data_IF_690754867499
#
_entry.id   IF_690754867499
#
_cell.length_a   1.000
_cell.length_b   1.000
_cell.length_c   1.000
_cell.angle_alpha   90.00
_cell.angle_beta   90.00
_cell.angle_gamma   90.00
#
_symmetry.space_group_name_H-M   'P 1'
#
loop_
_entity.id
_entity.type
_entity.pdbx_description
1 polymer ?
#
# COMPACT_ATOMS: atom_id res chain seq x y z
N UNK A 1 -0.70 -3.27 95.67
CA UNK A 1 -1.34 -3.47 95.43
C UNK A 1 -1.31 -3.32 93.65
N UNK A 2 -0.12 -3.63 93.05
CA UNK A 2 -0.84 -4.94 91.75
C UNK A 2 -1.22 -4.27 90.43
N UNK A 3 -0.83 -4.73 89.49
CA UNK A 3 -0.55 -5.60 88.85
C UNK A 3 0.17 -5.31 87.04
N UNK A 4 0.95 -5.57 87.05
CA UNK A 4 1.35 -6.18 85.42
C UNK A 4 0.79 -5.74 83.97
N UNK A 5 2.19 -5.16 83.53
CA UNK A 5 2.45 -4.96 82.16
C UNK A 5 1.65 -5.03 80.87
N UNK A 6 1.60 -4.13 79.82
CA UNK A 6 1.94 -4.43 78.71
C UNK A 6 2.94 -3.17 77.90
N UNK A 7 4.18 -3.75 77.22
CA UNK A 7 4.79 -2.71 76.80
C UNK A 7 4.70 -2.79 74.65
N UNK A 8 4.89 -2.35 74.17
CA UNK A 8 4.42 -2.11 72.67
C UNK A 8 5.26 -0.76 72.23
N UNK A 9 6.31 -0.91 71.45
CA UNK A 9 6.89 0.22 70.93
C UNK A 9 6.30 0.68 69.56
N UNK A 10 5.66 2.21 69.56
CA UNK A 10 5.79 2.14 67.51
C UNK A 10 6.23 3.48 67.84
N UNK A 11 6.37 3.49 65.97
CA UNK A 11 7.47 4.16 65.29
C UNK A 11 7.41 5.80 65.46
N UNK A 12 8.63 6.26 65.22
CA UNK A 12 8.92 7.74 64.81
C UNK A 12 8.52 7.97 63.51
N UNK A 13 8.73 9.53 63.45
CA UNK A 13 8.52 9.75 61.51
C UNK A 13 8.22 11.33 62.28
N UNK A 14 8.71 12.04 61.86
CA UNK A 14 9.07 13.48 62.09
C UNK A 14 8.64 13.93 60.36
N UNK A 15 7.89 14.60 59.72
CA UNK A 15 7.35 15.39 58.45
C UNK A 15 8.66 16.99 58.70
N UNK A 16 9.38 16.90 57.48
CA UNK A 16 10.28 18.12 57.40
C UNK A 16 9.75 18.78 56.05
N UNK A 17 9.17 20.18 56.23
CA UNK A 17 8.79 20.65 54.76
C UNK A 17 10.16 21.27 54.29
N UNK A 18 10.26 21.18 52.53
CA UNK A 18 11.16 21.21 51.80
C UNK A 18 10.66 22.20 50.64
N UNK A 19 11.29 23.37 50.08
CA UNK A 19 10.57 24.62 49.68
C UNK A 19 10.60 24.29 48.54
N UNK A 20 9.33 25.10 47.72
CA UNK A 20 8.91 25.33 46.22
C UNK A 20 9.72 26.55 45.81
N UNK A 21 10.70 25.98 44.81
CA UNK A 21 11.44 27.10 44.01
C UNK A 21 10.10 27.07 42.33
N UNK A 22 9.80 28.23 42.38
CA UNK A 22 9.11 28.11 40.88
C UNK A 22 10.08 28.40 39.96
N UNK A 23 9.81 27.27 38.68
CA UNK A 23 11.03 27.32 37.38
C UNK A 23 9.62 27.80 36.66
N UNK A 24 10.58 28.50 35.66
CA UNK A 24 10.62 28.84 34.45
C UNK A 24 9.27 29.17 33.74
N UNK A 25 9.02 30.54 32.76
CA UNK A 25 7.75 30.52 32.04
C UNK A 25 8.46 29.91 30.79
N UNK A 26 7.47 29.27 29.83
CA UNK A 26 7.35 28.76 28.58
C UNK A 26 7.36 29.67 27.87
N UNK A 27 7.80 29.65 26.86
CA UNK A 27 7.74 31.39 25.71
C UNK A 27 6.45 31.39 24.98
N UNK A 28 6.56 32.06 24.44
CA UNK A 28 5.18 33.19 23.91
C UNK A 28 4.53 32.27 22.45
N UNK A 29 2.58 31.71 22.41
CA UNK A 29 1.98 31.19 21.26
C UNK A 29 1.75 32.24 20.62
N UNK A 30 1.96 31.87 19.13
CA UNK A 30 1.82 32.60 18.14
C UNK A 30 0.01 32.76 17.95
N UNK A 31 -0.60 34.40 17.80
CA UNK A 31 -1.47 34.53 18.03
C UNK A 31 -2.31 33.89 17.33
N UNK A 32 -3.48 33.08 17.53
CA UNK A 32 -4.53 32.77 16.93
C UNK A 32 -5.66 33.73 16.65
N UNK A 33 -6.29 34.19 15.15
CA UNK A 33 -6.98 34.97 14.68
C UNK A 33 -8.23 34.53 14.06
N UNK A 34 -9.31 33.92 14.52
CA UNK A 34 -10.16 32.96 13.74
C UNK A 34 -11.09 34.16 12.47
N UNK A 35 -11.31 34.14 11.64
CA UNK A 35 -11.53 34.60 10.37
C UNK A 35 -12.64 33.91 10.03
N UNK A 36 -14.00 34.38 10.27
CA UNK A 36 -15.71 33.59 9.59
C UNK A 36 -15.78 34.13 8.20
N UNK A 37 -16.07 32.94 7.54
CA UNK A 37 -16.17 33.08 6.24
C UNK A 37 -17.64 32.80 6.36
N UNK A 38 -18.28 33.81 5.65
CA UNK A 38 -20.16 33.70 4.90
C UNK A 38 -20.44 32.18 4.24
N UNK A 39 -21.44 31.59 4.63
CA UNK A 39 -22.22 30.74 3.70
C UNK A 39 -22.45 31.25 2.40
N UNK A 40 -22.42 30.38 1.04
CA UNK A 40 -22.54 30.29 0.32
C UNK A 40 -23.92 30.23 -0.03
N UNK A 41 -24.65 31.30 -1.37
CA UNK A 41 -25.99 31.58 -1.15
C UNK A 41 -26.64 30.30 -2.00
N UNK A 42 -27.88 30.19 -1.74
CA UNK A 42 -28.42 28.68 -2.02
C UNK A 42 -28.89 28.80 -3.60
N UNK A 43 -28.60 27.58 -3.83
CA UNK A 43 -27.96 27.28 -5.62
C UNK A 43 -26.93 26.89 -5.95
N UNK A 44 -25.57 27.32 -5.28
CA UNK A 44 -23.97 27.15 -5.81
C UNK A 44 -23.82 25.78 -5.61
N UNK A 45 -23.60 25.31 -7.24
CA UNK A 45 -23.18 23.76 -7.45
C UNK A 45 -21.99 23.41 -6.80
N UNK A 46 -21.87 22.41 -6.27
CA UNK A 46 -20.87 21.59 -5.41
C UNK A 46 -19.81 21.36 -6.70
N UNK A 47 -18.62 22.25 -6.55
CA UNK A 47 -17.28 21.92 -7.35
C UNK A 47 -16.58 22.50 -6.21
N UNK A 48 -15.79 22.01 -5.27
CA UNK A 48 -14.60 23.09 -4.66
C UNK A 48 -13.61 22.60 -5.55
N UNK A 49 -13.13 23.64 -6.47
CA UNK A 49 -12.11 23.58 -7.08
C UNK A 49 -11.17 23.51 -6.19
N UNK A 50 -10.13 22.67 -5.76
CA UNK A 50 -9.35 22.94 -5.03
C UNK A 50 -7.98 23.03 -5.93
N UNK A 51 -7.80 24.21 -5.89
CA UNK A 51 -6.10 24.67 -6.94
C UNK A 51 -5.40 24.83 -5.66
N UNK A 52 -4.72 24.01 -5.93
CA UNK A 52 -3.40 23.57 -5.03
C UNK A 52 -2.37 24.98 -5.63
N UNK A 53 -1.73 25.28 -4.77
CA UNK A 53 -0.53 26.46 -5.72
C UNK A 53 0.12 25.28 -5.75
N UNK A 54 0.59 25.28 -7.31
CA UNK A 54 1.82 24.47 -7.96
C UNK A 54 3.21 24.54 -7.26
N UNK A 55 3.04 25.76 -6.69
CA UNK A 55 4.53 26.24 -6.01
C UNK A 55 4.86 25.43 -4.87
N UNK A 56 3.16 25.17 -3.80
CA UNK A 56 3.04 24.44 -2.47
C UNK A 56 3.42 23.09 -2.65
N UNK A 57 2.67 22.51 -4.19
CA UNK A 57 2.51 20.96 -4.22
C UNK A 57 4.29 20.58 -4.31
N UNK A 58 5.35 21.43 -5.37
CA UNK A 58 6.55 21.31 -5.22
C UNK A 58 7.00 21.91 -4.26
N UNK A 59 6.91 22.65 -3.31
CA UNK A 59 7.09 22.52 -1.61
C UNK A 59 7.37 21.52 -1.60
N UNK A 60 6.02 20.80 -1.23
CA UNK A 60 5.61 19.64 -0.17
C UNK A 60 6.24 18.50 -0.96
N UNK A 61 6.07 18.22 -2.22
CA UNK A 61 7.15 17.08 -2.89
C UNK A 61 8.75 17.23 -2.75
N UNK A 62 9.33 18.64 -2.52
CA UNK A 62 10.34 18.89 -2.50
C UNK A 62 11.14 18.57 -0.71
N UNK A 63 10.11 18.79 0.31
CA UNK A 63 10.29 18.57 1.27
C UNK A 63 10.30 17.02 1.75
N UNK A 64 9.26 16.04 1.41
CA UNK A 64 9.69 14.84 0.67
C UNK A 64 10.78 14.42 0.36
N UNK A 65 11.30 14.62 -0.39
CA UNK A 65 12.57 14.76 -0.81
C UNK A 65 13.65 14.64 -0.62
N UNK A 66 13.62 15.15 0.85
CA UNK A 66 14.50 15.84 2.16
C UNK A 66 15.08 14.99 3.20
N UNK A 67 13.77 14.10 3.81
CA UNK A 67 13.67 12.76 4.12
C UNK A 67 13.80 11.54 3.48
N UNK A 68 14.37 10.62 3.27
CA UNK A 68 14.38 9.72 2.36
C UNK A 68 13.11 8.69 2.65
N UNK A 69 12.73 9.08 4.11
CA UNK A 69 12.05 7.82 5.09
C UNK A 69 10.85 8.77 5.88
N UNK A 70 9.98 9.36 5.34
CA UNK A 70 8.82 9.21 6.07
C UNK A 70 7.66 8.79 5.17
N UNK A 71 6.95 7.68 5.82
CA UNK A 71 6.05 6.26 4.64
C UNK A 71 5.06 7.62 4.08
N UNK A 72 4.90 7.43 2.95
CA UNK A 72 3.42 7.88 2.20
C UNK A 72 2.53 7.16 2.40
N UNK A 73 1.81 6.80 3.61
CA UNK A 73 0.67 5.74 3.62
C UNK A 73 0.02 6.23 1.99
N UNK A 74 -0.64 5.65 1.01
CA UNK A 74 -1.77 5.56 0.03
C UNK A 74 -2.93 5.95 0.99
N UNK A 75 -2.99 7.63 1.20
CA UNK A 75 -4.56 7.62 1.69
C UNK A 75 -5.39 7.06 0.88
N UNK A 76 -6.41 6.22 1.22
CA UNK A 76 -7.64 5.41 0.58
C UNK A 76 -7.97 6.33 -0.24
N UNK A 77 -8.52 6.66 -1.55
CA UNK A 77 -9.30 7.71 -2.44
C UNK A 77 -10.88 7.48 -1.85
N UNK A 78 -11.15 8.33 -1.41
CA UNK A 78 -12.85 8.80 -0.65
C UNK A 78 -13.49 7.98 -1.54
N UNK A 79 -14.09 7.09 -0.93
CA UNK A 79 -15.09 6.38 -1.70
C UNK A 79 -15.96 7.11 -1.78
N UNK A 80 -16.72 8.18 -2.75
CA UNK A 80 -18.00 9.06 -2.59
C UNK A 80 -18.88 8.35 -1.40
N UNK A 81 -19.84 9.08 -0.95
CA UNK A 81 -20.34 8.08 0.47
C UNK A 81 -20.24 7.02 1.59
N UNK A 82 -19.49 7.53 2.57
CA UNK A 82 -19.53 6.86 3.84
C UNK A 82 -19.88 7.57 5.12
N UNK A 83 -20.85 7.18 5.24
CA UNK A 83 -21.37 7.68 6.67
C UNK A 83 -20.16 7.76 8.07
N UNK A 84 -20.20 9.18 8.62
CA UNK A 84 -19.49 9.49 9.85
C UNK A 84 -19.37 8.18 10.60
N UNK A 85 -18.70 7.68 10.91
CA UNK A 85 -18.48 6.73 12.02
C UNK A 85 -16.85 5.80 11.89
N UNK A 86 -16.13 6.24 12.57
CA UNK A 86 -14.82 5.92 12.52
C UNK A 86 -14.56 4.56 13.06
N UNK A 87 -15.23 3.50 12.41
CA UNK A 87 -14.58 2.18 11.78
C UNK A 87 -13.59 2.38 10.83
N UNK A 88 -12.50 1.64 10.85
CA UNK A 88 -11.48 1.44 9.32
C UNK A 88 -12.03 0.56 8.63
N UNK A 89 -13.00 1.28 7.46
CA UNK A 89 -13.53 0.07 6.44
C UNK A 89 -13.05 -0.73 6.27
N UNK A 90 -13.85 -2.06 5.78
CA UNK A 90 -13.50 -3.03 6.01
C UNK A 90 -13.04 -3.50 4.74
N UNK A 91 -12.02 -4.43 4.57
CA UNK A 91 -12.00 -4.68 2.93
C UNK A 91 -12.96 -5.65 1.96
N UNK A 92 -13.18 -5.01 0.75
CA UNK A 92 -14.30 -5.93 -0.06
C UNK A 92 -14.22 -7.59 0.40
N UNK A 93 -12.92 -7.99 0.11
CA UNK A 93 -12.41 -9.68 0.22
C UNK A 93 -12.02 -9.66 1.61
N UNK A 94 -12.38 -9.30 2.43
CA UNK A 94 -12.27 -9.30 3.90
C UNK A 94 -12.34 -11.12 4.50
N UNK A 95 -13.29 -11.87 3.43
CA UNK A 95 -13.21 -13.13 3.48
C UNK A 95 -12.74 -14.18 3.32
N UNK A 96 -11.48 -13.70 2.20
CA UNK A 96 -10.55 -13.92 1.46
C UNK A 96 -9.45 -14.49 2.50
N UNK A 97 -9.09 -13.65 3.70
CA UNK A 97 -8.33 -13.63 4.56
C UNK A 97 -8.85 -14.73 5.66
N UNK A 98 -9.54 -15.13 5.75
CA UNK A 98 -9.65 -16.07 6.62
C UNK A 98 -9.82 -17.41 6.34
N UNK A 99 -9.64 -17.76 5.12
CA UNK A 99 -8.65 -18.76 4.45
C UNK A 99 -7.01 -18.72 4.16
N UNK A 100 -6.78 -17.96 3.89
CA UNK A 100 -4.94 -17.57 3.73
C UNK A 100 -4.81 -16.47 4.61
N UNK A 101 -3.74 -17.20 5.29
CA UNK A 101 -3.41 -16.42 6.36
C UNK A 101 -2.53 -15.34 5.68
N UNK A 102 -2.64 -13.95 6.59
CA UNK A 102 -1.67 -12.98 6.14
C UNK A 102 -0.23 -12.72 6.72
N UNK A 103 -0.10 -13.88 7.69
CA UNK A 103 1.37 -13.85 7.81
C UNK A 103 2.79 -14.15 7.04
N UNK A 104 3.61 -13.73 7.59
CA UNK A 104 4.80 -13.76 6.92
C UNK A 104 5.52 -15.19 7.06
N UNK A 105 5.75 -15.56 8.55
CA UNK A 105 5.86 -17.28 8.53
C UNK A 105 5.33 -18.76 7.99
N UNK A 106 4.10 -18.31 7.21
CA UNK A 106 3.33 -19.46 6.92
C UNK A 106 3.04 -19.64 5.62
N UNK A 107 4.70 -19.70 5.02
CA UNK A 107 5.01 -19.84 3.31
C UNK A 107 4.74 -20.99 2.73
N UNK A 108 4.75 -22.21 3.44
CA UNK A 108 5.00 -23.69 2.77
C UNK A 108 3.07 -23.33 1.84
N UNK A 109 3.09 -23.72 0.86
CA UNK A 109 1.89 -23.97 -0.09
C UNK A 109 1.40 -22.85 0.09
N UNK A 110 1.68 -21.56 0.52
CA UNK A 110 0.60 -20.66 0.21
C UNK A 110 0.15 -19.90 -0.95
N UNK A 111 0.43 -20.35 -1.98
CA UNK A 111 -0.03 -19.14 -3.18
C UNK A 111 -0.65 -20.51 -3.94
N UNK A 112 -0.95 -21.86 -3.74
CA UNK A 112 -1.48 -22.78 -3.65
C UNK A 112 -3.03 -22.49 -3.61
N UNK A 113 -3.03 -22.44 -2.18
CA UNK A 113 -4.18 -22.18 -1.06
C UNK A 113 -4.64 -20.66 -1.64
N UNK A 114 -3.61 -19.82 -1.98
CA UNK A 114 -4.22 -18.30 -1.86
C UNK A 114 -4.73 -18.30 -3.30
N UNK A 115 -4.39 -18.70 -4.48
CA UNK A 115 -5.05 -19.19 -6.14
C UNK A 115 -6.57 -19.52 -5.99
N UNK A 116 -6.32 -20.81 -5.15
CA UNK A 116 -8.10 -21.41 -4.93
C UNK A 116 -8.98 -20.69 -3.81
N UNK A 117 -8.40 -20.42 -3.13
CA UNK A 117 -9.25 -19.32 -2.29
C UNK A 117 -10.02 -18.40 -3.05
N UNK A 118 -9.55 -18.00 -3.91
CA UNK A 118 -10.23 -16.40 -5.29
C UNK A 118 -11.34 -16.85 -5.84
N UNK A 119 -11.87 -18.05 -5.86
CA UNK A 119 -13.42 -18.65 -6.29
C UNK A 119 -14.12 -19.21 -4.96
N UNK A 120 -13.74 -18.88 -3.73
CA UNK A 120 -14.21 -20.03 -2.74
C UNK A 120 -15.12 -19.10 -1.52
N UNK A 121 -15.39 -17.67 -2.21
CA UNK A 121 -16.26 -16.88 -1.17
C UNK A 121 -17.66 -17.21 -1.01
N UNK A 122 -18.05 -16.39 0.23
CA UNK A 122 -19.74 -16.56 0.35
C UNK A 122 -20.63 -17.01 -0.24
N UNK A 123 -21.58 -17.35 -0.49
CA UNK A 123 -22.87 -17.37 -1.15
C UNK A 123 -22.06 -17.65 -2.84
N UNK A 124 -20.73 -18.15 -3.01
CA UNK A 124 -20.67 -18.49 -4.64
C UNK A 124 -20.15 -16.91 -5.14
N UNK A 125 -19.15 -15.84 -4.29
CA UNK A 125 -18.80 -14.74 -4.28
C UNK A 125 -17.37 -14.91 -5.30
N UNK A 126 -16.78 -14.32 -5.65
CA UNK A 126 -15.29 -14.54 -5.79
C UNK A 126 -14.99 -13.18 -6.28
N UNK A 127 -13.44 -13.17 -6.40
CA UNK A 127 -12.63 -11.88 -6.44
C UNK A 127 -12.98 -11.87 -7.65
N UNK A 128 -12.92 -10.43 -8.13
CA UNK A 128 -12.67 -10.42 -9.92
C UNK A 128 -11.42 -9.93 -10.66
N UNK A 129 -11.71 -10.50 -11.36
CA UNK A 129 -10.72 -10.85 -12.25
C UNK A 129 -10.64 -10.18 -14.09
N UNK A 130 -9.49 -9.54 -14.07
CA UNK A 130 -9.56 -8.51 -15.83
C UNK A 130 -10.26 -9.65 -16.40
N UNK A 131 -10.56 -9.25 -17.77
CA UNK A 131 -10.99 -10.30 -18.74
C UNK A 131 -9.69 -10.60 -19.42
N UNK A 132 -9.87 -12.20 -20.00
CA UNK A 132 -8.64 -12.44 -20.72
C UNK A 132 -8.60 -11.45 -22.28
N UNK A 133 -9.47 -10.78 -22.62
CA UNK A 133 -9.12 -10.04 -23.80
C UNK A 133 -8.62 -8.84 -23.51
N UNK A 134 -8.87 -8.11 -22.51
CA UNK A 134 -8.10 -6.62 -21.67
C UNK A 134 -6.73 -6.92 -21.79
N UNK A 135 -6.52 -8.52 -20.75
CA UNK A 135 -4.80 -8.76 -20.74
C UNK A 135 -4.00 -8.54 -22.16
N UNK A 136 -4.54 -9.09 -23.36
CA UNK A 136 -4.28 -9.79 -24.73
C UNK A 136 -3.79 -8.27 -24.62
N UNK A 137 -4.68 -7.17 -25.00
CA UNK A 137 -4.38 -5.92 -25.53
C UNK A 137 -3.03 -5.10 -24.51
N UNK A 138 -3.49 -5.59 -23.59
CA UNK A 138 -1.98 -4.71 -22.52
C UNK A 138 -0.84 -5.83 -23.24
N UNK A 139 -0.51 -6.91 -23.32
CA UNK A 139 0.25 -7.49 -24.03
C UNK A 139 0.87 -7.26 -25.27
N UNK A 140 -0.34 -7.14 -26.20
CA UNK A 140 0.09 -6.95 -27.56
C UNK A 140 1.18 -5.43 -27.26
N UNK A 141 0.14 -4.51 -26.81
CA UNK A 141 1.00 -3.10 -26.65
C UNK A 141 2.26 -2.79 -26.17
N UNK A 142 2.21 -3.95 -24.45
CA UNK A 142 3.37 -3.79 -23.76
C UNK A 142 4.57 -5.08 -24.00
N UNK A 143 4.14 -6.00 -24.27
CA UNK A 143 4.64 -7.42 -23.98
C UNK A 143 6.36 -7.40 -24.32
N UNK A 144 6.75 -6.44 -25.38
CA UNK A 144 7.81 -6.66 -25.94
C UNK A 144 8.71 -5.77 -24.48
N UNK A 145 8.22 -4.67 -24.29
CA UNK A 145 8.76 -4.49 -22.95
C UNK A 145 9.26 -4.51 -21.42
N UNK A 146 8.06 -5.45 -21.30
CA UNK A 146 7.42 -6.03 -19.96
C UNK A 146 8.55 -7.38 -20.24
N UNK A 147 8.83 -8.18 -21.33
CA UNK A 147 9.93 -9.13 -21.49
C UNK A 147 11.03 -8.55 -21.40
N UNK A 148 11.49 -7.36 -22.11
CA UNK A 148 12.93 -6.88 -21.57
C UNK A 148 12.82 -6.73 -20.27
N UNK A 149 12.21 -6.15 -20.07
CA UNK A 149 12.49 -5.45 -18.48
C UNK A 149 12.72 -6.83 -17.61
N UNK A 150 11.76 -7.80 -17.75
CA UNK A 150 12.33 -9.06 -17.02
C UNK A 150 13.61 -9.71 -17.11
N UNK A 151 14.58 -9.79 -18.38
CA UNK A 151 15.37 -10.18 -18.57
C UNK A 151 16.37 -10.21 -16.96
N UNK A 152 16.54 -11.56 -16.94
CA UNK A 152 17.96 -11.46 -15.36
C UNK A 152 17.49 -11.24 -14.43
N UNK A 153 16.70 -11.09 -13.92
CA UNK A 153 14.97 -10.73 -12.57
C UNK A 153 14.63 -12.14 -12.21
N UNK A 154 13.96 -12.33 -11.53
CA UNK A 154 13.20 -13.35 -10.67
C UNK A 154 11.79 -12.70 -10.76
N UNK A 155 11.27 -11.89 -11.80
CA UNK A 155 10.12 -11.33 -11.58
C UNK A 155 9.62 -11.90 -13.16
N UNK A 156 8.29 -12.85 -13.12
CA UNK A 156 7.42 -13.07 -14.38
C UNK A 156 6.99 -12.43 -14.81
N UNK A 157 7.12 -12.47 -16.23
CA UNK A 157 6.16 -11.41 -17.05
C UNK A 157 4.75 -11.49 -17.17
N UNK A 158 4.25 -12.54 -16.40
CA UNK A 158 2.45 -12.52 -16.32
C UNK A 158 2.55 -11.75 -15.14
N UNK A 159 3.25 -12.26 -13.98
CA UNK A 159 3.02 -10.95 -12.59
C UNK A 159 3.30 -9.74 -13.04
N UNK A 160 4.36 -9.13 -13.77
CA UNK A 160 3.63 -7.72 -14.60
C UNK A 160 3.05 -7.82 -15.48
N UNK A 161 2.34 -8.14 -15.89
CA UNK A 161 1.18 -8.31 -16.93
C UNK A 161 -0.05 -7.61 -16.18
N UNK A 162 0.09 -8.73 -14.72
CA UNK A 162 -0.94 -8.71 -13.73
C UNK A 162 -0.59 -7.52 -12.97
N UNK A 163 0.30 -6.82 -13.20
CA UNK A 163 0.23 -5.70 -12.05
C UNK A 163 -0.34 -4.38 -12.90
N UNK A 164 0.36 -4.44 -13.84
CA UNK A 164 -0.19 -3.40 -15.03
C UNK A 164 -1.89 -3.43 -15.09
N UNK A 165 -2.54 -4.07 -15.10
CA UNK A 165 -3.83 -4.37 -15.28
C UNK A 165 -4.90 -4.02 -14.20
N UNK A 166 -4.02 -3.99 -12.60
CA UNK A 166 -4.67 -3.81 -11.61
C UNK A 166 -4.77 -2.32 -11.52
N UNK A 167 -3.48 -1.73 -11.76
CA UNK A 167 -2.91 -0.82 -11.64
C UNK A 167 -2.94 0.66 -12.22
N UNK A 168 -2.73 0.68 -13.62
CA UNK A 168 -3.43 1.42 -15.17
C UNK A 168 -4.58 1.00 -15.32
N UNK A 169 -4.82 -0.37 -15.69
CA UNK A 169 -5.29 -1.13 -16.91
C UNK A 169 -4.59 -0.97 -18.23
N UNK A 170 -3.69 -0.86 -18.13
CA UNK A 170 -2.77 -0.88 -19.29
C UNK A 170 -2.24 0.96 -19.91
N UNK A 171 -3.29 1.78 -18.99
CA UNK A 171 -2.70 3.36 -19.21
C UNK A 171 -1.81 4.23 -18.97
N UNK A 172 -0.53 4.39 -19.81
CA UNK A 172 0.44 5.13 -19.61
C UNK A 172 0.70 5.90 -18.95
N UNK A 173 -0.94 6.33 -19.23
CA UNK A 173 -0.61 8.39 -19.24
C UNK A 173 -1.58 8.37 -17.17
N UNK A 174 -2.01 7.72 -16.95
CA UNK A 174 -2.46 6.95 -15.41
C UNK A 174 -1.82 7.85 -14.70
N UNK A 175 -2.81 8.28 -13.82
CA UNK A 175 -2.13 9.40 -12.66
C UNK A 175 -3.35 9.23 -11.84
N UNK A 176 -3.25 8.59 -10.40
CA UNK A 176 -3.74 8.46 -9.29
C UNK A 176 -3.53 9.57 -8.35
N UNK A 177 -4.86 9.77 -7.60
CA UNK A 177 -5.15 11.06 -6.63
C UNK A 177 -3.45 11.22 -5.29
N UNK A 178 -2.87 9.84 -5.11
CA UNK A 178 -2.26 9.99 -4.37
C UNK A 178 -0.48 10.05 -5.03
N UNK A 179 -0.45 10.49 -6.56
CA UNK A 179 0.30 11.02 -7.32
C UNK A 179 1.27 9.65 -7.46
N UNK A 180 0.81 8.26 -7.91
CA UNK A 180 1.20 7.46 -8.79
C UNK A 180 1.11 7.88 -9.56
N UNK A 181 1.99 7.57 -10.84
CA UNK A 181 2.16 7.53 -12.32
C UNK A 181 2.47 6.27 -13.18
N UNK A 182 2.11 6.44 -14.18
CA UNK A 182 2.39 5.47 -15.35
C UNK A 182 1.52 4.06 -15.29
N UNK A 183 2.43 2.97 -15.85
CA UNK A 183 1.42 1.81 -16.28
C UNK A 183 1.60 0.93 -15.18
N UNK A 184 2.65 0.93 -14.25
CA UNK A 184 2.78 0.12 -12.82
C UNK A 184 2.76 1.53 -11.98
N UNK A 185 2.11 2.26 -11.73
CA UNK A 185 1.81 3.78 -11.04
C UNK A 185 2.83 3.67 -9.66
N UNK A 186 4.05 4.23 -10.15
CA UNK A 186 5.21 4.78 -9.13
C UNK A 186 5.01 5.45 -8.99
N UNK A 187 4.88 6.27 -7.63
CA UNK A 187 4.98 7.34 -6.83
C UNK A 187 6.11 7.75 -7.09
N UNK A 188 6.40 9.42 -7.12
CA UNK A 188 7.88 9.88 -7.35
C UNK A 188 9.14 9.53 -6.62
N UNK A 189 9.09 8.99 -5.72
CA UNK A 189 10.13 8.54 -4.94
C UNK A 189 10.47 7.08 -4.94
N UNK A 190 10.08 6.25 -5.71
CA UNK A 190 10.01 4.75 -6.03
C UNK A 190 10.58 5.37 -7.64
N UNK A 191 10.05 6.06 -8.23
CA UNK A 191 10.51 6.39 -9.91
C UNK A 191 11.90 7.02 -9.48
N UNK A 192 11.79 7.73 -8.76
CA UNK A 192 13.58 8.27 -8.49
C UNK A 192 14.64 7.39 -8.14
N UNK A 193 14.42 6.30 -7.06
CA UNK A 193 14.99 5.06 -6.55
C UNK A 193 15.36 4.16 -7.24
N UNK A 194 14.51 4.02 -8.62
CA UNK A 194 14.54 3.14 -9.77
C UNK A 194 14.50 4.12 -10.70
N UNK A 195 15.24 4.44 -10.83
CA UNK A 195 16.12 5.44 -12.13
C UNK A 195 14.98 6.01 -13.49
N UNK A 196 13.69 5.95 -12.85
CA UNK A 196 12.77 6.57 -13.92
C UNK A 196 12.33 7.84 -14.05
N UNK A 197 13.06 8.23 -15.13
CA UNK A 197 13.20 10.05 -15.47
C UNK A 197 11.80 10.44 -15.68
N UNK A 198 11.03 9.77 -16.68
CA UNK A 198 9.84 10.19 -16.91
C UNK A 198 8.59 8.59 -16.43
N UNK A 199 7.87 8.69 -15.73
CA UNK A 199 7.18 7.83 -15.33
C UNK A 199 5.74 7.85 -16.43
N UNK A 200 5.76 8.44 -17.72
CA UNK A 200 4.68 8.20 -18.57
C UNK A 200 5.68 7.79 -19.88
N UNK A 201 6.71 7.32 -19.91
CA UNK A 201 7.21 6.60 -21.02
C UNK A 201 6.77 5.21 -20.04
N UNK A 202 6.13 4.46 -21.09
CA UNK A 202 6.01 3.32 -20.70
C UNK A 202 7.32 2.38 -20.56
N UNK A 203 8.24 2.65 -21.00
CA UNK A 203 9.17 1.31 -21.42
C UNK A 203 9.91 1.63 -19.85
N UNK A 204 10.49 2.85 -19.37
CA UNK A 204 11.20 3.49 -18.76
C UNK A 204 10.33 3.14 -17.16
N UNK A 205 8.59 3.58 -17.25
CA UNK A 205 8.00 3.27 -15.63
C UNK A 205 7.93 1.56 -15.41
N UNK A 206 7.95 0.42 -17.06
CA UNK A 206 7.70 -1.01 -16.74
C UNK A 206 9.45 -1.07 -15.97
N UNK A 207 10.69 -0.64 -16.63
CA UNK A 207 11.83 -1.38 -16.20
C UNK A 207 11.92 -0.46 -14.71
N UNK A 208 11.79 0.56 -13.86
CA UNK A 208 11.49 1.01 -13.15
C UNK A 208 10.64 0.05 -11.79
N UNK A 209 9.14 -0.54 -12.60
CA UNK A 209 8.48 -1.24 -11.46
C UNK A 209 9.12 -2.69 -11.67
N UNK A 210 9.61 -3.41 -12.64
CA UNK A 210 10.43 -4.17 -12.52
C UNK A 210 11.43 -4.22 -11.54
N UNK A 211 12.91 -3.32 -11.52
CA UNK A 211 13.39 -3.67 -10.63
C UNK A 211 13.27 -3.16 -9.45
N UNK A 212 12.16 -2.73 -8.88
CA UNK A 212 11.15 -2.73 -7.56
C UNK A 212 10.73 -4.18 -7.39
N UNK A 213 9.85 -4.60 -7.91
CA UNK A 213 9.45 -5.75 -8.01
C UNK A 213 10.94 -7.03 -7.70
N UNK A 214 11.79 -6.91 -8.50
CA UNK A 214 12.86 -7.59 -8.29
C UNK A 214 13.62 -7.49 -6.90
N UNK A 215 13.68 -6.39 -6.43
CA UNK A 215 14.15 -5.73 -5.62
C UNK A 215 12.99 -6.51 -4.47
N UNK A 216 11.70 -6.44 -4.58
CA UNK A 216 11.17 -6.88 -3.32
C UNK A 216 10.78 -8.70 -3.33
N UNK A 217 10.91 -9.58 -4.35
CA UNK A 217 11.52 -10.61 -4.75
C UNK A 217 11.97 -11.31 -3.38
N UNK A 218 13.27 -10.54 -3.90
CA UNK A 218 15.03 -10.90 -2.64
C UNK A 218 14.50 -10.48 -1.50
N UNK A 219 13.78 -9.38 -0.73
CA UNK A 219 13.46 -9.16 0.55
C UNK A 219 12.50 -10.14 1.13
N UNK A 220 11.29 -10.33 0.38
CA UNK A 220 10.66 -10.87 1.19
C UNK A 220 10.80 -12.89 0.63
N UNK A 221 11.55 -13.30 0.15
CA UNK A 221 12.47 -14.56 -0.21
C UNK A 221 11.55 -15.15 -1.38
N UNK A 222 10.87 -14.25 -2.41
CA UNK A 222 10.10 -14.54 -3.39
C UNK A 222 8.23 -15.20 -3.02
N UNK A 223 8.45 -15.06 -1.79
CA UNK A 223 6.61 -14.79 -1.21
C UNK A 223 5.62 -14.18 -1.78
N UNK A 224 4.96 -14.78 -2.44
CA UNK A 224 4.41 -13.84 -3.54
C UNK A 224 3.20 -12.89 -2.95
N UNK A 225 2.50 -13.06 -1.63
CA UNK A 225 1.64 -12.59 -1.36
C UNK A 225 2.67 -11.20 -0.16
N UNK A 226 3.72 -11.44 -0.05
CA UNK A 226 4.47 -10.12 0.38
C UNK A 226 5.05 -9.19 -0.22
N UNK A 227 5.44 -9.97 -1.51
CA UNK A 227 5.93 -9.04 -2.32
C UNK A 227 4.51 -8.04 -3.28
N UNK A 228 3.57 -8.83 -3.56
CA UNK A 228 2.23 -7.78 -3.83
C UNK A 228 1.89 -6.66 -2.96
N UNK A 229 1.54 -7.23 -1.42
CA UNK A 229 1.22 -6.26 -0.61
C UNK A 229 2.25 -5.28 -0.23
N UNK A 230 3.53 -5.61 -0.45
CA UNK A 230 5.09 -4.17 -0.23
C UNK A 230 4.50 -3.77 -1.53
N UNK A 231 4.31 -4.05 -2.20
CA UNK A 231 4.90 -3.24 -3.99
C UNK A 231 3.37 -2.01 -3.62
N UNK A 232 2.31 -2.29 -2.88
CA UNK A 232 1.26 -1.10 -3.02
C UNK A 232 1.57 -0.87 -1.09
N UNK A 233 1.75 -1.62 -0.09
CA UNK A 233 2.22 -0.75 0.65
C UNK A 233 3.02 0.00 1.17
N UNK A 234 4.19 -0.49 0.79
CA UNK A 234 5.55 -0.48 1.26
C UNK A 234 6.18 -1.60 2.02
N UNK A 235 7.51 -2.24 1.69
CA UNK A 235 8.18 -3.34 2.58
C UNK A 235 7.89 -3.28 3.90
N UNK A 236 7.95 -1.99 4.48
CA UNK A 236 8.21 -1.49 6.09
C UNK A 236 6.83 -1.28 6.80
N UNK A 237 5.76 -1.47 5.92
CA UNK A 237 4.39 -1.86 6.57
C UNK A 237 4.31 -3.16 6.67
N UNK A 238 5.04 -4.54 5.10
CA UNK A 238 4.71 -5.49 5.91
C UNK A 238 5.93 -5.73 7.00
N UNK A 239 6.93 -5.35 6.57
CA UNK A 239 7.71 -5.51 8.07
C UNK A 239 7.50 -5.49 9.22
N UNK A 240 6.72 -4.49 9.36
CA UNK A 240 6.04 -3.89 11.07
C UNK A 240 4.63 -4.95 11.21
N UNK A 241 4.29 -5.54 10.38
CA UNK A 241 2.77 -6.38 10.66
C UNK A 241 2.65 -7.88 10.68
N UNK A 242 4.88 -8.14 10.36
CA UNK A 242 5.04 -9.66 10.18
C UNK A 242 3.90 -10.61 9.43
N UNK A 243 3.73 -9.78 7.76
CA UNK A 243 2.92 -10.28 6.97
C UNK A 243 2.16 -9.09 6.54
N UNK A 244 1.19 -9.07 5.63
CA UNK A 244 0.45 -8.37 4.63
C UNK A 244 -0.68 -7.44 5.78
N UNK A 245 -0.20 -6.14 6.09
CA UNK A 245 -0.64 -4.95 6.99
C UNK A 245 -2.17 -5.20 7.21
N UNK A 246 -3.16 -5.23 8.26
CA UNK A 246 -4.78 -4.82 8.23
C UNK A 246 -4.92 -3.29 7.26
N UNK A 247 -4.77 -2.85 6.34
CA UNK A 247 -5.05 -2.00 5.38
C UNK A 247 -5.93 -3.05 4.47
N UNK A 248 -7.52 -2.12 4.64
CA UNK A 248 -8.75 -2.55 3.49
C UNK A 248 -7.84 -2.45 1.78
N UNK A 249 -6.97 -1.57 2.07
CA UNK A 249 -6.86 -1.31 0.29
C UNK A 249 -5.47 -2.70 0.07
N UNK A 250 -4.73 -2.90 0.84
CA UNK A 250 -3.80 -3.83 0.24
C UNK A 250 -4.41 -5.31 0.60
N UNK A 251 -5.59 -5.05 1.45
CA UNK A 251 -6.14 -6.51 1.77
C UNK A 251 -6.88 -6.96 0.22
N UNK A 252 -7.43 -5.97 0.05
CA UNK A 252 -8.12 -6.09 -1.56
C UNK A 252 -7.04 -5.88 -3.07
N UNK A 253 -6.14 -5.45 -2.65
CA UNK A 253 -4.96 -5.62 -3.60
C UNK A 253 -4.25 -6.61 -3.90
N UNK A 254 -3.95 -7.90 -2.67
CA UNK A 254 -3.26 -8.97 -2.98
C UNK A 254 -4.32 -9.82 -3.87
N UNK A 255 -5.68 -10.33 -3.48
CA UNK A 255 -5.94 -10.74 -4.06
C UNK A 255 -6.87 -10.64 -5.25
N UNK A 256 -6.77 -9.36 -5.78
CA UNK A 256 -7.04 -8.87 -6.86
C UNK A 256 -5.68 -9.01 -8.44
N UNK A 257 -4.55 -8.87 -7.49
CA UNK A 257 -3.24 -8.90 -8.81
C UNK A 257 -3.30 -10.33 -8.64
N UNK A 258 -3.35 -11.43 -7.52
CA UNK A 258 -3.67 -13.12 -7.60
C UNK A 258 -4.42 -13.30 -8.93
N UNK A 259 -5.82 -12.92 -8.78
CA UNK A 259 -6.36 -13.02 -9.78
C UNK A 259 -5.98 -12.82 -11.12
N UNK A 260 -5.45 -11.65 -11.48
CA UNK A 260 -4.91 -10.97 -12.57
C UNK A 260 -3.60 -11.71 -13.22
N UNK A 261 -3.13 -12.38 -12.50
CA UNK A 261 -2.14 -13.81 -12.52
C UNK A 261 -2.25 -14.73 -13.09
N UNK A 262 -3.44 -15.37 -12.54
CA UNK A 262 -3.95 -16.41 -13.20
C UNK A 262 -4.89 -16.38 -14.15
N UNK A 263 -5.29 -15.10 -15.02
CA UNK A 263 -5.43 -15.33 -16.13
C UNK A 263 -4.41 -14.71 -17.19
N UNK A 264 -3.64 -13.85 -16.56
CA UNK A 264 -2.07 -13.89 -17.40
C UNK A 264 -1.30 -14.53 -17.51
N UNK A 265 -1.11 -15.62 -16.90
CA UNK A 265 -0.30 -16.77 -17.09
C UNK A 265 -1.04 -17.41 -17.79
N UNK A 266 -2.28 -18.00 -18.44
CA UNK A 266 -3.15 -18.36 -19.55
C UNK A 266 -2.53 -17.82 -21.10
N UNK A 267 -2.24 -16.51 -20.72
CA UNK A 267 -1.29 -16.04 -22.01
C UNK A 267 -0.26 -16.17 -22.52
N UNK A 268 0.48 -16.97 -21.56
CA UNK A 268 1.82 -17.75 -21.71
C UNK A 268 2.04 -18.79 -22.78
N UNK A 269 2.58 -19.03 -23.50
CA UNK A 269 3.02 -20.32 -24.27
C UNK A 269 2.96 -21.68 -23.29
N UNK A 270 3.59 -21.17 -22.58
CA UNK A 270 4.02 -22.16 -21.56
C UNK A 270 3.60 -21.40 -20.37
N UNK A 271 2.11 -21.55 -19.38
CA UNK A 271 1.77 -21.15 -18.25
C UNK A 271 2.89 -21.70 -17.02
N UNK A 272 3.47 -20.36 -16.81
CA UNK A 272 4.00 -20.20 -15.56
C UNK A 272 3.58 -21.03 -14.37
N UNK A 273 4.28 -22.10 -13.39
CA UNK A 273 3.86 -22.17 -12.14
C UNK A 273 3.58 -21.04 -10.84
N UNK A 274 5.16 -20.66 -11.32
CA UNK A 274 5.54 -19.82 -9.98
C UNK A 274 5.65 -17.97 -10.32
N UNK A 275 5.27 -17.29 -9.89
CA UNK A 275 5.33 -15.60 -10.00
C UNK A 275 6.96 -15.53 -10.08
N UNK A 276 8.07 -16.45 -10.58
CA UNK A 276 9.49 -16.39 -10.89
C UNK A 276 9.69 -16.53 -12.00
N UNK A 277 8.77 -17.61 -12.71
CA UNK A 277 8.95 -18.63 -13.53
C UNK A 277 8.52 -17.20 -15.01
N UNK A 278 9.27 -17.54 -15.95
CA UNK A 278 9.85 -16.97 -17.45
C UNK A 278 8.13 -17.10 -18.19
N UNK A 279 7.63 -16.23 -18.58
CA UNK A 279 6.62 -16.09 -19.86
C UNK A 279 7.10 -15.94 -21.27
N UNK A 280 6.35 -16.39 -21.79
CA UNK A 280 6.43 -16.00 -23.33
C UNK A 280 4.59 -15.44 -23.95
N UNK A 281 4.45 -14.39 -24.06
CA UNK A 281 3.14 -14.12 -24.36
C UNK A 281 2.78 -14.69 -26.17
N UNK A 282 1.43 -15.33 -25.88
CA UNK A 282 0.65 -15.62 -27.13
C UNK A 282 0.03 -14.00 -27.72
N UNK A 283 0.64 -13.50 -27.68
CA UNK A 283 -0.10 -11.86 -28.43
C UNK A 283 -0.29 -12.04 -29.47
N UNK A 284 -0.24 -12.89 -30.79
CA UNK A 284 -0.97 -13.26 -32.42
C UNK A 284 -1.16 -14.36 -32.39
N UNK A 285 -2.71 -15.02 -32.70
CA UNK A 285 -3.35 -15.87 -33.74
C UNK A 285 -4.46 -15.09 -34.42
#
# INVERSE_FOLDING_TARGET
MGAIRAVILTLFAVAMAVPAYAESALSAEPSYSPKTVKPPPPGTKRFITIQIDPEEQKRALAAMAKDPWTPVTRTAPDTDGADDTGKAALARYAWYWQKVSPRLEDRPGRLDLALSALSSGPSGSRVKAPRLADLAAIAQQHGRAILKATIGTEVSPALVLAMIAVESGGRHDAVSHAGAVGLMQLIPATADRFDVEDSKDPAQNISGGVTYLDWLMKEFDRDPLMVIAAYNAGENAVKRNDGVPPFAETRDYVPKVLAAWAVARGLCLTPPQLMTDGCVFRVNG
#
